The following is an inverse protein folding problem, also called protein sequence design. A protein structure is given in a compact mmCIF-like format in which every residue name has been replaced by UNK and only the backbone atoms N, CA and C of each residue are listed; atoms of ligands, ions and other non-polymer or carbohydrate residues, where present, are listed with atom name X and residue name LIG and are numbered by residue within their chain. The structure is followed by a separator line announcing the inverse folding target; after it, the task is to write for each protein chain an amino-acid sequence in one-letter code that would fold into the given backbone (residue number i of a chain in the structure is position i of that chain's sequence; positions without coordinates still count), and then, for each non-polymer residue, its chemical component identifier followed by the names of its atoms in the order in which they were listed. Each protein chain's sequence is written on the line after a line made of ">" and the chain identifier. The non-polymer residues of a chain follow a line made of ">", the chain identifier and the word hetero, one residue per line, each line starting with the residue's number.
data_IF_413655873053
#
_entry.id   IF_413655873053
#
_cell.length_a   1.000
_cell.length_b   1.000
_cell.length_c   1.000
_cell.angle_alpha   90.00
_cell.angle_beta   90.00
_cell.angle_gamma   90.00
#
_symmetry.space_group_name_H-M   'P 1'
#
loop_
_entity.id
_entity.type
_entity.pdbx_description
1 polymer ?
#
# COMPACT_ATOMS: atom_id res chain seq x y z
N UNK A 1 -5.93 10.48 22.22
CA UNK A 1 -6.77 11.49 21.92
C UNK A 1 -6.19 11.40 20.21
N UNK A 2 -5.09 12.19 20.37
CA UNK A 2 -4.62 12.25 18.87
C UNK A 2 -4.39 11.14 17.76
N UNK A 3 -3.62 9.91 18.31
CA UNK A 3 -3.51 8.88 17.16
C UNK A 3 -4.55 8.36 15.93
N UNK A 4 -5.58 8.46 16.86
CA UNK A 4 -7.10 7.92 16.13
C UNK A 4 -6.86 9.36 14.78
N UNK A 5 -7.09 10.20 14.99
CA UNK A 5 -7.31 11.59 13.78
C UNK A 5 -5.91 10.92 12.63
N UNK A 6 -5.09 10.84 13.07
CA UNK A 6 -3.73 10.77 12.49
C UNK A 6 -4.04 9.84 11.19
N UNK A 7 -4.38 8.76 11.87
CA UNK A 7 -4.15 7.81 11.14
C UNK A 7 -5.99 7.63 10.35
N UNK A 8 -6.48 8.29 10.56
CA UNK A 8 -7.56 8.54 9.36
C UNK A 8 -7.33 9.53 8.56
N UNK A 9 -6.68 10.62 8.87
CA UNK A 9 -5.80 11.64 7.54
C UNK A 9 -5.11 10.50 7.03
N UNK A 10 -4.47 10.31 7.22
CA UNK A 10 -3.53 9.31 6.63
C UNK A 10 -3.73 8.16 5.19
N UNK A 11 -5.27 7.72 5.90
CA UNK A 11 -5.80 6.58 5.21
C UNK A 11 -7.05 7.25 3.98
N UNK A 12 -7.02 8.93 4.27
CA UNK A 12 -8.40 9.67 3.74
C UNK A 12 -6.84 10.52 2.90
N UNK A 13 -5.86 10.49 2.77
CA UNK A 13 -5.47 11.43 1.94
C UNK A 13 -4.58 10.41 1.08
N UNK A 14 -4.43 9.22 0.84
CA UNK A 14 -4.44 8.11 0.28
C UNK A 14 -5.36 8.36 -0.52
N UNK A 15 -6.71 8.02 -0.35
CA UNK A 15 -8.25 7.29 -0.89
C UNK A 15 -7.90 8.26 -2.18
N UNK A 16 -7.29 9.54 -2.84
CA UNK A 16 -7.57 9.96 -4.21
C UNK A 16 -6.56 9.28 -5.23
N UNK A 17 -5.37 8.67 -4.60
CA UNK A 17 -4.63 8.14 -5.16
C UNK A 17 -5.24 7.08 -5.61
N UNK A 18 -5.76 5.70 -4.58
CA UNK A 18 -6.22 4.67 -5.13
C UNK A 18 -7.42 4.64 -5.88
N UNK A 19 -8.79 5.75 -5.81
CA UNK A 19 -9.40 6.16 -7.33
C UNK A 19 -8.88 6.73 -8.46
N UNK A 20 -8.08 7.23 -8.31
CA UNK A 20 -7.13 7.76 -9.65
C UNK A 20 -6.54 6.06 -9.94
N UNK A 21 -5.95 5.45 -9.34
CA UNK A 21 -5.58 3.87 -9.79
C UNK A 21 -6.31 3.18 -10.19
N UNK A 22 -7.85 3.18 -9.97
CA UNK A 22 -8.98 2.51 -10.17
C UNK A 22 -9.67 2.87 -11.28
N UNK A 23 -9.69 3.96 -11.58
CA UNK A 23 -10.13 5.24 -12.85
C UNK A 23 -9.50 5.43 -14.20
N UNK A 24 -7.91 5.17 -13.88
CA UNK A 24 -7.22 5.71 -15.12
C UNK A 24 -6.37 4.63 -15.22
N UNK A 25 -6.03 4.20 -16.67
CA UNK A 25 -4.75 3.53 -17.32
C UNK A 25 -3.70 3.96 -16.86
N UNK A 26 -4.00 5.03 -17.09
CA UNK A 26 -2.52 6.20 -16.26
C UNK A 26 -2.34 6.66 -15.63
N UNK A 27 -2.24 6.70 -14.60
CA UNK A 27 -2.72 8.02 -12.89
C UNK A 27 -2.10 8.93 -13.43
N UNK A 28 -0.63 8.88 -13.52
CA UNK A 28 -0.42 10.21 -13.80
C UNK A 28 -0.86 11.19 -14.41
N UNK A 29 -1.21 11.36 -15.48
CA UNK A 29 -1.98 11.79 -16.68
C UNK A 29 -3.71 12.24 -16.90
N UNK A 30 -3.98 11.66 -15.73
CA UNK A 30 -5.43 12.03 -15.23
C UNK A 30 -6.41 11.72 -16.43
N UNK A 31 -6.19 11.11 -17.78
CA UNK A 31 -6.74 11.53 -19.01
C UNK A 31 -7.31 9.95 -19.56
N UNK A 32 -8.13 10.21 -20.50
CA UNK A 32 -8.77 8.78 -20.70
C UNK A 32 -9.55 8.08 -19.31
N UNK A 33 -11.04 8.28 -19.10
CA UNK A 33 -11.32 7.24 -17.87
C UNK A 33 -12.08 5.97 -18.49
N UNK A 34 -11.14 4.93 -18.51
CA UNK A 34 -11.48 3.25 -18.13
C UNK A 34 -12.55 2.80 -17.94
N UNK A 35 -13.50 2.44 -18.41
CA UNK A 35 -14.65 1.86 -17.83
C UNK A 35 -14.30 0.73 -17.67
N UNK A 36 -13.12 0.02 -18.07
CA UNK A 36 -12.40 -1.47 -17.73
C UNK A 36 -11.92 -1.92 -16.74
N UNK A 37 -11.09 -0.21 -16.25
CA UNK A 37 -10.36 -0.73 -14.95
C UNK A 37 -11.45 -0.13 -13.78
N UNK A 38 -12.49 0.69 -13.90
CA UNK A 38 -13.20 0.83 -12.95
C UNK A 38 -14.04 -0.50 -12.47
N UNK A 39 -14.71 -1.08 -13.73
CA UNK A 39 -15.34 -2.21 -13.57
C UNK A 39 -14.66 -3.36 -12.62
N UNK A 40 -13.10 -4.11 -12.98
CA UNK A 40 -12.00 -4.90 -12.38
C UNK A 40 -11.93 -4.12 -11.06
N UNK A 41 -11.69 -2.90 -10.81
CA UNK A 41 -11.88 -2.77 -8.97
C UNK A 41 -13.07 -2.36 -8.34
N UNK A 42 -14.25 -1.90 -8.42
CA UNK A 42 -15.92 -2.75 -8.46
C UNK A 42 -15.93 -3.52 -7.97
N UNK A 43 -15.34 -5.23 -9.16
CA UNK A 43 -15.54 -6.08 -9.08
C UNK A 43 -14.76 -6.75 -7.59
N UNK A 44 -13.18 -6.70 -7.40
CA UNK A 44 -12.03 -6.65 -6.38
C UNK A 44 -12.86 -6.35 -5.27
N UNK A 45 -13.58 -5.03 -4.76
CA UNK A 45 -13.83 -4.70 -3.71
C UNK A 45 -15.34 -5.13 -3.24
N UNK A 46 -16.00 -5.50 -4.67
CA UNK A 46 -17.44 -6.31 -4.18
C UNK A 46 -17.01 -7.77 -3.58
N UNK A 47 -16.30 -8.19 -4.37
CA UNK A 47 -15.93 -9.75 -3.62
C UNK A 47 -14.81 -9.73 -2.48
N UNK A 48 -14.54 -8.45 -2.16
CA UNK A 48 -13.27 -8.59 -0.97
C UNK A 48 -14.64 -8.17 0.25
N UNK A 49 -15.49 -7.65 -0.19
CA UNK A 49 -16.65 -6.98 0.85
C UNK A 49 -17.81 -8.73 0.84
N UNK A 50 -17.85 -9.23 -0.36
CA UNK A 50 -18.99 -10.61 0.31
C UNK A 50 -17.79 -11.73 0.72
N UNK A 51 -16.44 -11.86 0.20
CA UNK A 51 -16.06 -12.90 1.29
C UNK A 51 -15.50 -12.44 2.73
N UNK A 52 -15.43 -10.86 3.10
CA UNK A 52 -15.13 -10.32 4.79
C UNK A 52 -16.79 -10.63 5.18
N UNK A 53 -18.00 -10.25 4.80
CA UNK A 53 -18.83 -10.23 5.16
C UNK A 53 -19.97 -11.87 5.31
N UNK A 54 -19.86 -12.67 4.38
CA UNK A 54 -20.27 -13.88 4.48
C UNK A 54 -19.60 -15.34 4.35
N UNK A 55 -18.22 -15.52 4.53
CA UNK A 55 -17.48 -16.12 4.49
C UNK A 55 -17.30 -16.63 5.86
N UNK A 56 -16.84 -17.38 6.78
CA UNK A 56 -16.27 -18.43 8.12
C UNK A 56 -14.93 -18.65 7.43
N UNK A 57 -14.29 -18.51 8.79
CA UNK A 57 -12.89 -19.28 9.36
C UNK A 57 -12.16 -18.87 8.26
N UNK A 58 -10.88 -19.21 7.54
CA UNK A 58 -9.76 -19.23 7.21
C UNK A 58 -9.88 -17.97 5.98
N UNK A 59 -11.06 -17.68 5.05
CA UNK A 59 -11.59 -17.46 3.78
C UNK A 59 -11.68 -15.78 4.48
N UNK A 60 -12.52 -15.44 5.74
CA UNK A 60 -12.52 -14.25 6.33
C UNK A 60 -11.63 -13.55 6.91
N UNK A 61 -10.65 -14.26 6.85
CA UNK A 61 -9.47 -14.03 7.49
C UNK A 61 -8.02 -13.49 6.44
N UNK A 62 -8.69 -13.72 4.94
CA UNK A 62 -7.54 -13.32 3.90
C UNK A 62 -8.91 -12.69 2.60
N UNK A 63 -9.36 -11.65 3.09
CA UNK A 63 -10.55 -11.05 2.26
C UNK A 63 -9.90 -10.15 1.46
N UNK A 64 -9.01 -9.83 1.31
CA UNK A 64 -8.47 -8.71 0.53
C UNK A 64 -7.34 -9.59 -0.75
N UNK A 65 -7.09 -10.95 -0.15
CA UNK A 65 -5.89 -11.64 -1.08
C UNK A 65 -7.11 -11.91 -2.03
N UNK A 66 -8.32 -12.71 -1.59
CA UNK A 66 -8.97 -13.01 -2.35
C UNK A 66 -9.70 -12.38 -3.40
N UNK A 67 -9.98 -11.02 -2.90
CA UNK A 67 -10.25 -10.10 -3.91
C UNK A 67 -9.15 -9.45 -4.94
N UNK A 68 -7.94 -9.63 -4.77
CA UNK A 68 -6.96 -9.67 -5.42
C UNK A 68 -7.38 -10.61 -6.67
N UNK A 69 -7.18 -11.77 -6.06
CA UNK A 69 -6.91 -12.91 -7.12
C UNK A 69 -7.98 -12.88 -7.84
N UNK A 70 -9.48 -12.75 -7.39
CA UNK A 70 -10.45 -12.59 -8.56
C UNK A 70 -10.90 -11.88 -9.43
N UNK A 71 -10.01 -10.12 -9.22
CA UNK A 71 -9.86 -9.13 -10.15
C UNK A 71 -9.08 -9.14 -10.69
N UNK A 72 -7.79 -10.17 -10.65
CA UNK A 72 -6.86 -10.13 -11.14
C UNK A 72 -7.23 -11.21 -12.38
N UNK A 73 -8.08 -12.14 -12.22
CA UNK A 73 -8.65 -13.13 -13.19
C UNK A 73 -9.66 -12.37 -14.25
N UNK A 74 -10.23 -11.51 -13.52
CA UNK A 74 -11.38 -10.52 -14.31
C UNK A 74 -10.23 -9.65 -15.06
N UNK A 75 -9.36 -8.99 -14.89
CA UNK A 75 -8.45 -8.25 -15.75
C UNK A 75 -7.97 -9.20 -16.96
N UNK A 76 -7.68 -10.14 -16.52
CA UNK A 76 -7.20 -10.95 -17.63
C UNK A 76 -8.61 -11.06 -18.82
N UNK A 77 -9.67 -11.53 -18.35
CA UNK A 77 -10.58 -11.73 -19.47
C UNK A 77 -11.26 -10.55 -19.86
N UNK A 78 -10.54 -9.35 -19.31
CA UNK A 78 -10.75 -7.83 -20.02
C UNK A 78 -9.88 -7.37 -20.80
N UNK A 79 -9.03 -8.28 -20.82
CA UNK A 79 -7.72 -8.04 -21.83
C UNK A 79 -6.85 -6.82 -21.49
N UNK A 80 -7.30 -6.48 -20.14
CA UNK A 80 -5.87 -5.22 -19.98
C UNK A 80 -5.04 -5.56 -18.75
N UNK A 81 -3.90 -7.16 -19.44
CA UNK A 81 -2.87 -7.34 -18.35
C UNK A 81 -2.14 -7.70 -19.89
N UNK A 82 -1.20 -6.83 -19.59
CA UNK A 82 -0.19 -7.00 -20.51
C UNK A 82 0.98 -8.44 -20.25
N UNK A 83 1.10 -9.13 -20.96
CA UNK A 83 1.54 -10.49 -20.79
C UNK A 83 3.35 -10.15 -20.94
N UNK A 84 4.05 -9.27 -21.78
CA UNK A 84 4.59 -9.18 -22.26
C UNK A 84 6.31 -8.76 -21.40
N UNK A 85 6.18 -8.16 -20.03
CA UNK A 85 7.14 -8.35 -19.34
C UNK A 85 7.14 -9.43 -18.32
N UNK A 86 6.12 -10.22 -18.29
CA UNK A 86 6.36 -11.59 -17.98
C UNK A 86 7.05 -12.90 -18.68
N UNK A 87 7.09 -12.33 -19.90
CA UNK A 87 7.87 -13.16 -20.74
C UNK A 87 9.18 -12.53 -20.95
N UNK A 88 9.56 -11.81 -20.51
CA UNK A 88 10.92 -10.85 -20.86
C UNK A 88 11.52 -11.45 -19.48
N UNK A 89 11.03 -11.43 -18.24
CA UNK A 89 11.96 -11.52 -17.21
C UNK A 89 12.44 -12.78 -17.07
N UNK A 90 13.57 -12.30 -15.94
CA UNK A 90 14.39 -13.60 -16.01
C UNK A 90 14.47 -14.16 -15.27
N UNK A 91 14.58 -15.93 -14.89
CA UNK A 91 14.59 -16.90 -14.07
C UNK A 91 14.77 -16.35 -12.30
N UNK A 92 16.05 -15.73 -12.62
CA UNK A 92 16.85 -15.43 -11.28
C UNK A 92 17.15 -14.05 -11.23
N UNK A 93 16.48 -13.09 -11.19
CA UNK A 93 16.91 -11.65 -10.77
C UNK A 93 17.26 -11.21 -9.44
N UNK A 94 18.13 -10.39 -9.43
CA UNK A 94 18.89 -9.95 -8.41
C UNK A 94 18.44 -8.64 -8.20
N UNK A 95 18.22 -7.93 -7.13
CA UNK A 95 17.82 -6.81 -7.06
C UNK A 95 18.90 -5.66 -7.32
N UNK A 96 18.49 -4.47 -8.14
CA UNK A 96 19.40 -3.41 -8.61
C UNK A 96 19.96 -2.45 -7.38
N UNK A 97 20.99 -2.78 -6.95
CA UNK A 97 21.76 -2.46 -5.84
C UNK A 97 22.55 -1.32 -6.85
N UNK A 98 21.76 0.14 -6.19
CA UNK A 98 22.22 1.14 -6.54
C UNK A 98 23.69 2.05 -5.24
N UNK A 99 24.86 1.46 -6.05
CA UNK A 99 25.81 2.24 -4.87
C UNK A 99 26.55 3.49 -5.19
N UNK A 100 26.32 4.13 -4.19
CA UNK A 100 26.87 5.71 -4.02
C UNK A 100 28.23 5.40 -4.70
N UNK A 101 28.57 6.83 -5.49
CA UNK A 101 29.73 6.76 -5.97
C UNK A 101 30.02 5.67 -7.25
N UNK A 102 29.47 4.54 -7.35
CA UNK A 102 29.43 3.96 -8.47
C UNK A 102 27.66 4.55 -9.89
N UNK A 103 26.72 4.23 -8.74
CA UNK A 103 25.10 4.25 -9.71
C UNK A 103 25.27 5.94 -9.83
N UNK A 104 25.51 6.59 -8.78
CA UNK A 104 25.01 7.81 -8.39
C UNK A 104 25.86 8.74 -7.78
N UNK A 105 26.21 10.31 -7.74
CA UNK A 105 26.90 11.30 -7.14
C UNK A 105 25.77 11.55 -5.88
N UNK A 106 26.07 11.29 -4.23
CA UNK A 106 25.60 11.55 -3.76
C UNK A 106 25.71 13.31 -3.50
N UNK A 107 24.46 14.43 -3.55
CA UNK A 107 24.48 15.34 -3.24
C UNK A 107 23.40 15.82 -1.97
N UNK A 108 24.23 16.42 -1.25
CA UNK A 108 23.14 17.03 -0.20
C UNK A 108 22.32 18.53 -0.56
N UNK A 109 20.66 18.66 -0.45
CA UNK A 109 20.59 19.52 -0.46
C UNK A 109 19.52 19.87 -0.12
N UNK A 110 19.76 20.41 0.88
CA UNK A 110 18.72 21.07 2.27
C UNK A 110 17.76 21.37 1.94
N UNK A 111 16.96 22.11 0.83
CA UNK A 111 15.64 22.10 0.77
C UNK A 111 14.72 20.69 0.23
N UNK A 112 15.59 19.46 -0.09
CA UNK A 112 15.09 18.37 -0.05
C UNK A 112 14.96 17.75 1.76
N UNK A 113 16.07 18.01 2.06
CA UNK A 113 15.98 17.52 3.66
C UNK A 113 14.48 18.09 4.36
N UNK A 114 14.23 19.69 4.15
CA UNK A 114 13.49 20.22 4.77
C UNK A 114 12.09 19.97 3.96
N UNK A 115 11.81 19.28 3.06
CA UNK A 115 10.37 18.39 2.53
C UNK A 115 10.14 17.10 3.02
N UNK A 116 11.77 16.62 3.69
CA UNK A 116 11.54 15.14 4.09
C UNK A 116 11.07 15.13 5.53
N UNK A 117 11.58 16.70 6.65
CA UNK A 117 11.11 16.42 7.60
C UNK A 117 9.51 16.13 8.18
N UNK A 118 8.88 16.40 7.06
CA UNK A 118 7.03 16.71 7.72
C UNK A 118 6.80 15.21 7.93
N UNK A 119 7.37 14.31 7.17
CA UNK A 119 6.86 13.00 6.30
C UNK A 119 7.92 12.39 7.21
N UNK A 120 8.77 12.12 7.88
CA UNK A 120 9.30 11.23 8.83
C UNK A 120 8.33 11.80 10.05
N UNK A 121 8.11 12.56 10.40
CA UNK A 121 6.94 13.21 11.45
C UNK A 121 6.02 12.30 11.24
N UNK A 122 5.40 12.31 10.27
CA UNK A 122 4.02 11.39 10.02
C UNK A 122 4.29 9.95 10.01
N UNK A 123 5.63 9.33 9.47
CA UNK A 123 5.76 7.95 9.63
C UNK A 123 5.98 7.51 11.26
N UNK A 124 6.35 8.29 11.95
CA UNK A 124 6.69 8.48 13.19
C UNK A 124 5.48 8.04 14.08
N UNK A 125 4.60 9.05 14.16
CA UNK A 125 3.53 9.05 13.80
C UNK A 125 2.39 7.78 13.67
N UNK A 126 2.37 7.26 12.68
CA UNK A 126 2.02 6.17 12.42
C UNK A 126 2.55 5.05 13.26
N UNK A 127 3.54 4.72 13.43
CA UNK A 127 4.22 3.63 14.12
C UNK A 127 3.79 3.45 15.40
N UNK A 128 4.20 4.64 16.33
CA UNK A 128 3.76 4.83 17.76
C UNK A 128 1.91 4.73 17.65
N UNK A 129 0.93 4.79 16.65
CA UNK A 129 -0.38 4.35 16.33
C UNK A 129 -0.29 2.95 16.03
N UNK A 130 0.37 2.13 15.45
CA UNK A 130 0.11 0.90 15.07
C UNK A 130 1.15 0.15 16.76
N UNK A 131 2.08 0.51 17.13
CA UNK A 131 2.05 0.07 18.76
C UNK A 131 1.03 -0.05 19.55
N UNK A 132 0.41 1.34 19.49
CA UNK A 132 -0.95 1.66 20.33
C UNK A 132 -1.78 0.74 20.29
N UNK A 133 -1.96 0.54 19.07
CA UNK A 133 -3.35 -0.89 18.93
C UNK A 133 -2.77 -1.87 18.64
N UNK A 134 -1.85 -2.37 18.65
CA UNK A 134 -1.22 -3.52 19.28
C UNK A 134 -1.04 -3.86 20.35
N UNK A 135 -0.71 -3.46 21.82
CA UNK A 135 -0.88 -3.34 23.02
C UNK A 135 -1.99 -3.59 23.22
N UNK A 136 -2.95 -3.09 22.47
CA UNK A 136 -4.68 -2.80 23.31
C UNK A 136 -4.80 -4.44 23.20
N UNK A 137 -4.44 -4.94 21.77
CA UNK A 137 -4.83 -6.44 21.16
C UNK A 137 -4.59 -7.52 22.10
N UNK A 138 -2.64 -7.25 21.75
CA UNK A 138 -2.63 -8.20 22.66
C UNK A 138 -2.12 -8.23 24.28
N UNK A 139 -2.57 -7.23 24.99
CA UNK A 139 -2.90 -7.43 26.55
C UNK A 139 -1.13 -6.65 26.53
N UNK A 140 -0.12 -6.55 26.46
CA UNK A 140 1.35 -6.28 27.06
C UNK A 140 1.67 -5.04 26.07
N UNK A 141 2.09 -4.22 27.36
CA UNK A 141 2.89 -2.79 27.01
C UNK A 141 4.25 -2.70 26.40
N UNK A 142 4.29 -2.98 24.81
CA UNK A 142 5.45 -2.66 24.11
C UNK A 142 6.06 -0.91 24.32
N UNK A 143 5.26 -0.35 24.87
CA UNK A 143 6.45 1.07 25.07
C UNK A 143 7.43 0.80 26.43
N UNK A 144 7.13 -0.02 27.20
CA UNK A 144 7.73 -0.63 28.06
C UNK A 144 8.71 -1.59 27.84
N UNK A 145 8.80 -2.37 27.23
CA UNK A 145 9.28 -4.48 26.86
C UNK A 145 8.55 -4.71 25.43
N UNK A 146 9.63 -4.84 24.76
CA UNK A 146 10.55 -4.16 24.49
C UNK A 146 11.68 -2.61 24.85
N UNK A 147 10.44 -1.85 24.74
CA UNK A 147 10.80 -0.49 24.37
C UNK A 147 10.63 0.43 23.08
N UNK A 148 10.18 1.73 23.30
CA UNK A 148 9.57 2.32 21.89
C UNK A 148 10.91 2.61 21.43
N UNK A 149 12.05 2.50 21.92
CA UNK A 149 13.45 3.01 21.52
C UNK A 149 13.86 2.11 20.79
N UNK A 150 13.63 1.07 21.20
CA UNK A 150 14.13 -0.50 20.10
C UNK A 150 13.41 -0.38 18.56
N UNK A 151 12.13 0.74 18.79
CA UNK A 151 11.33 0.32 17.52
C UNK A 151 11.22 1.09 16.88
N UNK A 152 11.38 2.34 17.38
CA UNK A 152 11.88 3.59 16.54
C UNK A 152 13.33 3.91 15.76
#
# INVERSE_FOLDING_TARGET
>A
VVVGPVIMVIGLSLAPTAVNMAMYENPGDMKGYNISFLIVAMITLLVTIVVQGFFKGFLSLIPVLVGIIVGYVVAIFMGIVKFDAIMSAKWIDFPHIYLPFKDYVPSFHLGLVLVMIPIVFVTVSEHIGHQMVLYKIVGRNFFEKPGLDKSI
#
